data_IF_570711906500
#
_entry.id   IF_570711906500
#
_cell.length_a   1.000
_cell.length_b   1.000
_cell.length_c   1.000
_cell.angle_alpha   90.00
_cell.angle_beta   90.00
_cell.angle_gamma   90.00
#
_symmetry.space_group_name_H-M   'P 1'
#
loop_
_entity.id
_entity.type
_entity.pdbx_description
1 polymer ?
#
# COMPACT_ATOMS: atom_id res chain seq x y z
N UNK A 1 24.35 -29.01 -1.47
CA UNK A 1 23.19 -27.88 -0.66
C UNK A 1 23.31 -25.99 -1.14
N UNK A 2 22.32 -25.91 -2.39
CA UNK A 2 21.55 -24.79 -3.00
C UNK A 2 20.49 -24.70 -3.49
N UNK A 3 19.36 -25.20 -2.99
CA UNK A 3 18.19 -25.52 -3.69
C UNK A 3 16.95 -24.91 -2.95
N UNK A 4 17.30 -24.13 -1.89
CA UNK A 4 16.22 -23.77 -0.97
C UNK A 4 15.56 -22.08 -0.95
N UNK A 5 17.23 -21.65 -1.43
CA UNK A 5 17.08 -20.17 -1.50
C UNK A 5 16.06 -19.31 -2.45
N UNK A 6 15.71 -20.19 -4.27
CA UNK A 6 15.50 -19.93 -4.73
C UNK A 6 14.00 -19.84 -5.37
N UNK A 7 13.16 -20.93 -4.37
CA UNK A 7 12.13 -21.63 -4.20
C UNK A 7 11.80 -20.87 -2.83
N UNK A 8 12.06 -20.84 -1.99
CA UNK A 8 11.75 -19.78 -0.73
C UNK A 8 11.41 -18.24 -1.24
N UNK A 9 12.46 -17.86 -2.44
CA UNK A 9 12.44 -16.54 -2.30
C UNK A 9 10.54 -16.05 -3.42
N UNK A 10 10.85 -17.49 -4.22
CA UNK A 10 9.89 -17.05 -5.19
C UNK A 10 8.19 -16.87 -4.78
N UNK A 11 7.81 -17.88 -3.28
CA UNK A 11 7.21 -18.04 -2.73
C UNK A 11 7.06 -16.85 -1.51
N UNK A 12 7.91 -16.72 -1.57
CA UNK A 12 7.99 -14.95 -0.68
C UNK A 12 7.62 -13.70 -1.92
N UNK A 13 8.05 -13.78 -3.31
CA UNK A 13 7.45 -12.67 -3.93
C UNK A 13 5.75 -12.94 -4.35
N UNK A 14 5.79 -14.33 -4.43
CA UNK A 14 4.40 -14.52 -4.80
C UNK A 14 3.17 -14.30 -3.94
N UNK A 15 3.73 -14.18 -2.48
CA UNK A 15 3.05 -13.95 -1.39
C UNK A 15 2.22 -12.26 -1.83
N UNK A 16 3.69 -11.54 -1.54
CA UNK A 16 3.54 -9.99 -1.89
C UNK A 16 2.74 -9.81 -3.14
N UNK A 17 3.02 -10.30 -4.31
CA UNK A 17 2.02 -10.14 -5.28
C UNK A 17 0.43 -10.58 -4.94
N UNK A 18 -0.49 -11.62 -4.27
CA UNK A 18 -1.08 -11.99 -3.93
C UNK A 18 -1.72 -10.92 -3.02
N UNK A 19 -1.47 -10.42 -2.05
CA UNK A 19 -1.08 -9.43 -0.54
C UNK A 19 -1.56 -8.07 -1.73
N UNK A 20 -0.53 -7.93 -2.82
CA UNK A 20 -1.15 -6.37 -3.72
C UNK A 20 -2.10 -6.24 -4.68
N UNK A 21 -2.96 -7.24 -4.82
CA UNK A 21 -3.79 -8.07 -5.74
C UNK A 21 -5.40 -7.78 -4.77
N UNK A 22 -4.77 -8.13 -3.53
CA UNK A 22 -6.49 -7.77 -2.93
C UNK A 22 -6.44 -6.70 -2.46
N UNK A 23 -4.79 -5.89 -2.03
CA UNK A 23 -5.05 -4.55 -1.80
C UNK A 23 -5.80 -3.76 -2.58
N UNK A 24 -5.41 -4.14 -4.02
CA UNK A 24 -5.91 -3.27 -4.87
C UNK A 24 -7.53 -3.29 -4.97
N UNK A 25 -8.07 -4.59 -5.01
CA UNK A 25 -9.36 -4.61 -4.84
C UNK A 25 -10.36 -4.05 -3.71
N UNK A 26 -9.60 -3.80 -2.90
CA UNK A 26 -9.85 -2.92 -1.50
C UNK A 26 -9.82 -1.44 -1.90
N UNK A 27 -8.90 -0.95 -2.76
CA UNK A 27 -8.80 0.64 -3.05
C UNK A 27 -9.88 0.90 -4.33
N UNK A 28 -9.95 -0.14 -5.11
CA UNK A 28 -11.47 -0.48 -5.79
C UNK A 28 -12.90 0.23 -5.27
N UNK A 29 -12.68 -0.83 -4.28
CA UNK A 29 -14.00 -0.76 -3.65
C UNK A 29 -13.94 0.20 -2.77
N UNK A 30 -13.09 1.33 -2.08
CA UNK A 30 -13.27 2.73 -1.47
C UNK A 30 -13.63 3.66 -2.00
N UNK A 31 -14.98 3.81 -1.65
CA UNK A 31 -15.53 5.11 -2.53
C UNK A 31 -14.71 6.54 -2.22
N UNK A 32 -13.61 6.73 -1.39
CA UNK A 32 -12.74 7.82 -1.38
C UNK A 32 -11.76 7.72 -1.59
N UNK A 33 -11.46 6.40 -2.47
CA UNK A 33 -9.97 6.57 -3.12
C UNK A 33 -9.96 6.42 -4.67
N UNK A 34 -9.27 6.69 -5.04
CA UNK A 34 -9.02 7.00 -6.64
C UNK A 34 -7.72 6.33 -6.89
N UNK A 35 -7.58 4.89 -7.71
CA UNK A 35 -6.88 4.04 -8.11
C UNK A 35 -5.89 4.47 -9.48
N UNK A 36 -4.68 4.78 -9.10
CA UNK A 36 -4.11 6.04 -10.70
C UNK A 36 -3.68 4.98 -11.21
N UNK A 37 -3.53 3.42 -11.15
CA UNK A 37 -3.19 2.66 -12.14
C UNK A 37 -2.95 1.71 -11.39
N UNK A 38 -3.54 0.24 -12.53
CA UNK A 38 -3.53 -0.86 -11.53
C UNK A 38 -2.07 -1.40 -11.26
N UNK A 39 -2.20 -2.34 -10.50
CA UNK A 39 -0.75 -2.93 -9.95
C UNK A 39 -0.37 -3.74 -10.88
N UNK A 40 0.74 -3.46 -10.98
CA UNK A 40 1.93 -4.39 -11.73
C UNK A 40 2.85 -5.43 -11.12
N UNK A 41 3.02 -5.32 -10.25
CA UNK A 41 3.67 -5.91 -9.22
C UNK A 41 3.10 -5.85 -7.57
N UNK A 42 4.11 -5.27 -7.05
CA UNK A 42 3.71 -5.36 -5.57
C UNK A 42 3.35 -3.25 -4.84
N UNK A 43 3.26 -2.88 -5.84
CA UNK A 43 3.03 -1.64 -5.71
C UNK A 43 1.36 -0.92 -5.63
N UNK A 44 0.93 -0.77 -5.17
CA UNK A 44 -0.07 0.18 -4.89
C UNK A 44 -0.59 1.91 -5.06
N UNK A 45 -0.80 2.39 -6.02
CA UNK A 45 -0.47 4.18 -6.40
C UNK A 45 -1.88 4.19 -6.32
N UNK A 46 -2.18 5.31 -5.48
CA UNK A 46 -3.88 5.40 -5.25
C UNK A 46 -4.09 6.97 -4.79
N UNK A 47 -4.80 7.76 -4.89
CA UNK A 47 -5.25 9.31 -4.22
C UNK A 47 -6.10 9.03 -3.31
N UNK A 48 -6.35 10.13 -2.42
CA UNK A 48 -7.07 9.89 -1.63
C UNK A 48 -8.26 10.76 -2.06
N UNK A 49 -9.61 11.04 -2.37
CA UNK A 49 -10.14 12.32 -3.25
C UNK A 49 -10.58 12.83 -2.03
N UNK A 50 -10.55 14.34 -2.51
CA UNK A 50 -10.40 15.91 -1.37
C UNK A 50 -9.32 16.14 -0.76
N UNK A 51 -8.41 15.09 -0.24
CA UNK A 51 -7.29 15.43 0.35
C UNK A 51 -6.04 16.16 -0.85
N UNK A 52 -5.19 17.58 -0.07
CA UNK A 52 -4.36 18.14 -0.14
C UNK A 52 -3.29 17.44 0.64
N UNK A 53 -1.39 17.87 0.52
CA UNK A 53 -0.61 17.65 0.67
C UNK A 53 -0.73 17.64 2.03
N UNK A 54 -1.14 18.97 2.61
CA UNK A 54 -0.65 18.72 4.17
C UNK A 54 -1.97 17.78 5.14
N UNK A 55 -3.01 17.48 4.30
CA UNK A 55 -3.96 16.08 4.67
C UNK A 55 -3.13 15.12 4.71
N UNK A 56 -2.52 14.55 3.72
CA UNK A 56 -1.20 13.30 3.64
C UNK A 56 -0.12 13.63 4.62
N UNK A 57 0.07 14.57 4.80
CA UNK A 57 1.74 14.96 6.43
C UNK A 57 0.72 14.48 7.39
N UNK A 58 -0.47 14.88 7.61
CA UNK A 58 -0.82 14.89 9.55
C UNK A 58 -1.23 13.46 9.38
N UNK A 59 -2.02 12.96 8.12
CA UNK A 59 -2.19 11.61 8.56
C UNK A 59 -0.99 10.81 8.49
N UNK A 60 -0.46 11.02 7.97
CA UNK A 60 1.11 10.12 7.91
C UNK A 60 2.05 10.17 9.39
N UNK A 61 1.80 11.83 9.96
CA UNK A 61 2.55 11.92 11.28
C UNK A 61 1.44 10.98 11.94
N UNK A 62 0.38 11.01 12.09
CA UNK A 62 -0.55 10.45 13.29
C UNK A 62 -0.02 8.76 12.95
N UNK A 63 -0.31 8.70 11.92
CA UNK A 63 0.10 6.83 11.45
C UNK A 63 1.16 6.55 12.33
N UNK A 64 2.73 7.30 12.13
CA UNK A 64 3.76 7.08 12.77
C UNK A 64 3.76 7.13 14.49
N UNK A 65 3.23 7.94 14.80
CA UNK A 65 3.12 7.86 16.13
C UNK A 65 2.12 7.27 16.59
N UNK A 66 0.71 6.79 16.43
CA UNK A 66 -0.21 5.42 16.80
C UNK A 66 0.79 4.72 16.40
N UNK A 67 2.08 4.27 16.31
CA UNK A 67 2.76 3.03 16.00
C UNK A 67 2.15 2.37 14.94
N UNK A 68 1.02 2.17 14.44
CA UNK A 68 0.16 1.32 13.06
C UNK A 68 1.35 1.57 11.70
N UNK A 69 2.05 2.37 11.44
CA UNK A 69 3.10 1.75 10.37
C UNK A 69 3.49 3.43 9.75
N UNK A 70 4.48 3.11 8.62
CA UNK A 70 4.71 4.67 8.24
C UNK A 70 4.97 4.33 6.63
N UNK A 71 3.55 5.48 6.32
CA UNK A 71 3.04 5.73 4.85
C UNK A 71 3.67 6.86 4.95
N UNK A 72 4.09 7.24 3.75
CA UNK A 72 4.64 8.71 3.10
C UNK A 72 3.77 9.21 2.35
N UNK A 73 3.31 10.24 1.67
CA UNK A 73 2.63 11.04 0.84
C UNK A 73 4.05 11.08 -0.36
N UNK A 74 3.78 10.50 -1.91
CA UNK A 74 4.73 10.75 -3.46
C UNK A 74 3.47 11.63 -3.88
N UNK A 75 4.80 12.16 -4.44
CA UNK A 75 3.79 12.82 -5.93
C UNK A 75 3.93 11.91 -7.22
N UNK A 76 2.24 12.04 -7.96
CA UNK A 76 2.56 11.83 -9.34
C UNK A 76 1.73 12.88 -10.02
N UNK A 77 2.59 13.33 -11.17
CA UNK A 77 1.58 14.19 -12.36
C UNK A 77 1.65 15.55 -11.22
N UNK A 78 2.54 15.76 -10.31
CA UNK A 78 2.37 16.86 -9.46
C UNK A 78 1.42 16.85 -8.19
N UNK A 79 0.33 16.04 -8.15
CA UNK A 79 -0.36 15.55 -7.55
C UNK A 79 0.02 14.94 -6.22
N UNK A 80 -0.62 15.18 -5.02
CA UNK A 80 -0.22 14.54 -4.00
C UNK A 80 -0.88 12.80 -4.03
N UNK A 81 -0.38 11.93 -4.07
CA UNK A 81 -0.69 10.38 -4.11
C UNK A 81 -0.12 9.48 -2.57
N UNK A 82 -0.28 8.31 -2.24
CA UNK A 82 0.57 7.36 -1.34
C UNK A 82 0.61 6.11 -2.57
N UNK A 83 1.81 5.61 -2.56
CA UNK A 83 2.41 4.15 -2.50
C UNK A 83 2.67 3.31 -1.16
N UNK A 84 1.34 2.52 -1.14
CA UNK A 84 1.76 0.86 -0.44
C UNK A 84 2.65 -0.06 -1.60
N UNK A 85 4.06 0.17 -0.92
CA UNK A 85 5.11 -1.06 -1.64
C UNK A 85 5.08 -2.58 -0.67
N UNK A 86 4.55 -2.99 -1.08
CA UNK A 86 4.65 -4.68 -0.05
C UNK A 86 5.48 -5.24 -0.65
N UNK A 87 6.66 -4.86 0.36
CA UNK A 87 8.05 -5.57 0.06
C UNK A 87 8.50 -6.43 0.96
N UNK A 88 7.68 -6.75 2.47
CA UNK A 88 7.59 -7.50 3.87
C UNK A 88 6.57 -8.93 3.17
N UNK A 89 7.42 -9.94 3.15
CA UNK A 89 6.41 -11.30 2.55
C UNK A 89 5.30 -11.63 4.30
N UNK A 90 5.50 -11.13 5.39
CA UNK A 90 4.68 -11.32 6.47
C UNK A 90 3.93 -10.05 6.12
N UNK A 91 3.61 -9.39 5.32
CA UNK A 91 2.58 -8.31 5.10
C UNK A 91 1.76 -9.14 4.68
N UNK A 92 0.11 -9.34 5.14
CA UNK A 92 -1.25 -9.58 5.34
C UNK A 92 -2.20 -8.46 4.60
N UNK A 93 -2.96 -8.73 3.96
CA UNK A 93 -4.49 -8.36 3.52
C UNK A 93 -5.13 -7.69 4.89
N UNK A 94 -4.88 -8.36 6.07
CA UNK A 94 -5.44 -7.52 7.56
C UNK A 94 -4.53 -5.78 7.68
N UNK A 95 -3.22 -6.16 7.61
CA UNK A 95 -2.55 -5.00 7.57
C UNK A 95 -2.79 -4.00 6.87
N UNK A 96 -2.98 -4.33 5.45
CA UNK A 96 -3.37 -3.29 4.00
C UNK A 96 -4.63 -2.95 4.69
N UNK A 97 -6.00 -3.74 5.10
CA UNK A 97 -7.02 -3.14 5.69
C UNK A 97 -6.93 -1.62 6.53
N UNK A 98 -5.99 -2.23 7.46
CA UNK A 98 -5.90 -1.02 8.64
C UNK A 98 -5.50 0.20 8.12
N UNK A 99 -4.77 0.11 7.00
CA UNK A 99 -4.25 1.27 6.56
C UNK A 99 -5.15 2.06 5.33
N UNK A 100 -6.39 1.54 4.98
CA UNK A 100 -7.17 1.80 4.14
C UNK A 100 -8.42 2.33 5.27
N UNK A 101 -8.47 1.41 6.06
CA UNK A 101 -9.56 2.29 6.90
C UNK A 101 -8.92 2.96 7.78
N UNK A 102 -7.79 3.86 8.07
CA UNK A 102 -7.55 4.94 8.66
C UNK A 102 -7.70 6.21 7.05
N UNK A 103 -7.83 5.92 6.23
CA UNK A 103 -7.81 6.86 5.05
C UNK A 103 -9.61 7.53 5.53
N UNK A 104 -10.36 6.62 5.30
CA UNK A 104 -11.84 6.76 5.49
C UNK A 104 -11.99 8.13 5.99
#
# INVERSE_FOLDING_TARGET
MAVHGTRAYADAVERTLEVTRAGQAMIEAAPYLDLVMPATLSVLAFRREGWHQADYDVWSQKLLVDGTGLVLPTAIDGEPALRLCIVNPRTNEEDLKIIIDRLA
#
